data_IF_145944870232
#
_entry.id   IF_145944870232
#
_cell.length_a   1.000
_cell.length_b   1.000
_cell.length_c   1.000
_cell.angle_alpha   90.00
_cell.angle_beta   90.00
_cell.angle_gamma   90.00
#
_symmetry.space_group_name_H-M   'P 1'
#
loop_
_entity.id
_entity.type
_entity.pdbx_description
1 polymer ?
#
# COMPACT_ATOMS: atom_id res chain seq x y z
N UNK A 1 -11.81 1.94 -31.68
CA UNK A 1 -10.35 1.80 -31.65
C UNK A 1 -9.19 1.68 -32.46
N UNK A 2 -9.49 2.02 -33.76
CA UNK A 2 -8.41 2.81 -34.67
C UNK A 2 -8.09 4.14 -34.78
N UNK A 3 -8.31 5.28 -33.36
CA UNK A 3 -7.99 6.49 -33.84
C UNK A 3 -6.25 6.00 -33.15
N UNK A 4 -6.74 5.40 -31.76
CA UNK A 4 -5.13 6.09 -31.01
C UNK A 4 -3.76 4.79 -31.51
N UNK A 5 -4.01 4.05 -32.51
CA UNK A 5 -2.84 3.37 -33.39
C UNK A 5 -2.30 3.91 -34.35
N UNK A 6 -3.12 4.66 -35.25
CA UNK A 6 -2.68 5.66 -36.09
C UNK A 6 -1.95 6.82 -35.44
N UNK A 7 -2.21 7.44 -34.93
CA UNK A 7 -1.70 8.62 -33.74
C UNK A 7 0.03 8.01 -33.00
N UNK A 8 -0.38 6.43 -32.98
CA UNK A 8 0.80 5.79 -32.49
C UNK A 8 1.56 5.59 -33.06
N UNK A 9 1.34 4.83 -34.42
CA UNK A 9 2.24 4.50 -35.60
C UNK A 9 2.78 5.92 -36.02
N UNK A 10 2.28 7.29 -36.47
CA UNK A 10 2.75 8.55 -37.21
C UNK A 10 3.69 8.93 -35.92
N UNK A 11 3.25 9.04 -34.63
CA UNK A 11 4.53 8.99 -33.23
C UNK A 11 5.86 8.06 -34.29
N UNK A 12 5.79 6.82 -33.83
CA UNK A 12 6.75 5.93 -33.82
C UNK A 12 7.26 5.83 -35.58
N UNK A 13 6.97 6.10 -36.37
CA UNK A 13 7.64 6.51 -37.61
C UNK A 13 8.24 7.64 -37.78
N UNK A 14 7.46 8.84 -37.17
CA UNK A 14 8.57 10.24 -36.90
C UNK A 14 10.02 9.75 -36.23
N UNK A 15 9.71 8.39 -35.27
CA UNK A 15 11.08 8.67 -34.37
C UNK A 15 12.05 7.68 -34.91
N UNK A 16 11.79 7.08 -35.91
CA UNK A 16 12.55 5.85 -36.44
C UNK A 16 12.98 6.49 -37.99
N UNK A 17 12.22 7.59 -38.61
CA UNK A 17 13.08 8.29 -39.32
C UNK A 17 14.12 9.49 -39.18
N UNK A 18 14.19 9.86 -38.11
CA UNK A 18 15.16 10.41 -37.08
C UNK A 18 16.21 9.64 -37.00
N UNK A 19 16.05 8.36 -36.27
CA UNK A 19 16.85 7.71 -35.27
C UNK A 19 17.16 6.45 -36.45
N UNK A 20 18.61 6.51 -36.67
CA UNK A 20 19.12 5.01 -37.45
C UNK A 20 18.65 4.21 -36.71
N UNK A 21 18.38 2.61 -36.87
CA UNK A 21 18.20 1.83 -36.29
C UNK A 21 19.65 1.24 -35.14
N UNK A 22 20.88 1.60 -35.89
CA UNK A 22 22.05 1.29 -35.13
C UNK A 22 21.99 2.14 -33.83
N UNK A 23 21.74 3.49 -33.95
CA UNK A 23 21.61 4.83 -32.91
C UNK A 23 20.61 4.30 -32.34
N UNK A 24 19.67 3.49 -32.43
CA UNK A 24 18.28 2.84 -31.74
C UNK A 24 19.27 1.65 -30.80
N UNK A 25 19.54 0.76 -31.29
CA UNK A 25 20.36 -0.17 -30.59
C UNK A 25 21.35 0.40 -29.51
N UNK A 26 21.92 1.13 -29.91
CA UNK A 26 23.41 1.61 -29.40
C UNK A 26 22.80 2.78 -27.83
N UNK A 27 21.16 3.04 -28.20
CA UNK A 27 20.60 3.79 -26.73
C UNK A 27 19.93 2.73 -26.20
N UNK A 28 19.34 1.54 -26.52
CA UNK A 28 18.67 0.46 -25.96
C UNK A 28 19.85 0.12 -24.83
N UNK A 29 20.82 -0.38 -25.87
CA UNK A 29 22.08 -0.76 -24.78
C UNK A 29 22.60 0.04 -23.81
N UNK A 30 22.70 1.37 -23.89
CA UNK A 30 23.09 2.00 -23.34
C UNK A 30 22.15 2.36 -21.94
N UNK A 31 20.51 2.72 -22.04
CA UNK A 31 20.12 2.35 -21.14
C UNK A 31 19.65 1.05 -20.20
N UNK A 32 20.08 -0.09 -21.17
CA UNK A 32 20.13 -1.39 -20.39
C UNK A 32 21.45 -1.14 -19.02
N UNK A 33 22.39 -0.71 -20.22
CA UNK A 33 23.90 -1.16 -18.98
C UNK A 33 23.52 0.48 -18.06
N UNK A 34 22.84 1.12 -18.04
CA UNK A 34 23.10 2.48 -17.17
C UNK A 34 21.78 1.94 -16.14
N UNK A 35 20.97 0.88 -16.11
CA UNK A 35 19.68 0.55 -15.35
C UNK A 35 20.51 -0.73 -14.83
N UNK A 36 21.33 -1.24 -15.49
CA UNK A 36 22.04 -2.63 -14.48
C UNK A 36 23.31 -1.93 -14.05
N UNK A 37 23.87 -1.04 -14.40
CA UNK A 37 24.80 -0.27 -13.39
C UNK A 37 24.26 0.84 -12.36
N UNK A 38 22.97 1.22 -12.33
CA UNK A 38 22.10 1.58 -11.57
C UNK A 38 22.10 0.81 -10.26
N UNK A 39 21.23 -0.32 -10.77
CA UNK A 39 21.45 -1.76 -10.13
C UNK A 39 22.54 -2.11 -9.55
N UNK A 40 23.46 -2.48 -9.98
CA UNK A 40 24.58 -2.96 -9.59
C UNK A 40 25.46 -2.02 -8.30
N UNK A 41 25.45 -0.17 -8.53
CA UNK A 41 25.81 0.92 -7.29
C UNK A 41 24.54 0.53 -6.12
N UNK A 42 23.71 0.02 -6.05
CA UNK A 42 22.60 -0.27 -5.18
C UNK A 42 23.14 -1.38 -4.55
N UNK A 43 24.00 -1.21 -3.79
CA UNK A 43 23.62 -0.76 -2.22
C UNK A 43 25.16 -0.49 -1.58
N UNK A 44 24.91 0.83 -1.47
CA UNK A 44 25.90 1.46 -0.64
C UNK A 44 25.90 2.78 0.51
N UNK A 45 24.39 2.61 0.12
CA UNK A 45 23.81 3.80 1.21
C UNK A 45 22.79 2.86 2.45
N UNK A 46 22.75 1.54 1.96
CA UNK A 46 21.90 0.92 3.51
C UNK A 46 22.70 0.39 4.42
N UNK A 47 22.83 0.64 5.51
CA UNK A 47 24.01 0.73 6.05
C UNK A 47 23.67 -0.41 6.74
N UNK A 48 24.34 -1.88 6.51
CA UNK A 48 24.25 -3.28 6.64
C UNK A 48 24.56 -3.53 8.32
N UNK A 49 24.63 -2.43 8.87
CA UNK A 49 25.48 -2.68 10.36
C UNK A 49 24.11 -2.01 11.31
N UNK A 50 23.05 -2.95 12.11
CA UNK A 50 22.98 -2.42 13.12
C UNK A 50 24.22 -2.66 14.31
N UNK A 51 24.24 -1.33 14.75
CA UNK A 51 25.15 -1.44 15.93
C UNK A 51 24.20 -2.67 17.24
N UNK A 52 24.71 -3.62 17.57
CA UNK A 52 24.28 -4.87 18.60
C UNK A 52 24.66 -3.47 19.97
N UNK A 53 23.60 -3.37 20.46
CA UNK A 53 23.19 -2.78 21.78
C UNK A 53 22.82 -3.25 23.11
N UNK A 54 23.96 -3.77 23.50
CA UNK A 54 24.03 -4.81 24.65
C UNK A 54 23.36 -4.45 25.76
N UNK A 55 22.80 -5.07 26.73
CA UNK A 55 22.19 -4.89 27.78
C UNK A 55 20.54 -5.46 28.02
N UNK A 56 20.11 -5.79 29.11
CA UNK A 56 20.65 -6.52 30.39
C UNK A 56 19.53 -7.37 31.54
N UNK A 57 20.02 -9.15 31.19
CA UNK A 57 19.10 -9.34 32.36
C UNK A 57 17.69 -9.46 33.09
N UNK A 58 16.57 -9.92 32.67
CA UNK A 58 16.12 -10.46 34.16
C UNK A 58 16.10 -12.20 33.84
N UNK A 59 16.74 -12.79 34.86
CA UNK A 59 16.65 -14.43 34.31
C UNK A 59 15.47 -14.33 35.08
N UNK A 60 14.30 -15.07 34.42
CA UNK A 60 13.00 -15.82 35.04
C UNK A 60 13.03 -17.11 35.29
N UNK A 61 13.09 -17.66 36.18
CA UNK A 61 13.59 -18.89 36.68
C UNK A 61 11.93 -19.71 36.42
N UNK A 62 12.09 -20.43 35.03
CA UNK A 62 11.04 -21.47 34.06
C UNK A 62 10.93 -23.16 34.97
N UNK A 63 9.99 -23.22 35.65
CA UNK A 63 10.09 -24.64 36.60
C UNK A 63 10.31 -25.93 35.28
N UNK A 64 11.03 -26.80 35.58
CA UNK A 64 11.14 -27.75 34.17
C UNK A 64 9.48 -28.85 34.38
N UNK A 65 9.22 -28.51 33.83
CA UNK A 65 8.14 -30.19 32.94
C UNK A 65 8.83 -31.04 32.34
N UNK A 66 8.40 -31.97 32.63
CA UNK A 66 8.86 -33.23 32.12
C UNK A 66 8.43 -34.01 30.67
N UNK A 67 9.20 -34.05 29.50
CA UNK A 67 9.15 -35.14 28.29
C UNK A 67 7.94 -35.91 28.67
N UNK A 68 7.46 -36.47 27.39
CA UNK A 68 7.39 -36.80 26.16
C UNK A 68 6.07 -37.38 25.36
N UNK A 69 6.06 -38.30 24.50
CA UNK A 69 7.02 -38.26 23.34
C UNK A 69 5.67 -37.69 22.23
N UNK A 70 6.56 -37.48 21.07
CA UNK A 70 5.93 -37.26 19.68
C UNK A 70 5.67 -38.60 18.84
N UNK A 71 4.45 -38.37 18.12
CA UNK A 71 3.93 -39.67 17.22
C UNK A 71 4.43 -38.78 15.62
N UNK A 72 4.87 -39.99 15.07
CA UNK A 72 4.82 -39.36 13.49
C UNK A 72 3.77 -39.02 12.40
N UNK A 73 3.82 -38.16 11.47
CA UNK A 73 3.48 -38.45 9.78
C UNK A 73 2.21 -38.47 9.58
N UNK A 74 2.17 -37.13 8.49
CA UNK A 74 1.00 -37.15 7.55
C UNK A 74 0.00 -36.64 7.80
N UNK A 75 -0.39 -35.42 6.50
CA UNK A 75 -1.94 -34.54 6.24
C UNK A 75 -1.33 -33.16 6.67
N UNK A 76 -1.00 -32.09 5.51
CA UNK A 76 -2.05 -31.63 4.45
C UNK A 76 -3.26 -31.19 5.27
N UNK A 77 -2.68 -29.59 5.83
CA UNK A 77 -3.89 -28.99 6.42
C UNK A 77 -3.51 -27.39 5.87
N UNK A 78 -3.86 -26.70 4.83
CA UNK A 78 -4.68 -25.45 5.01
C UNK A 78 -3.36 -24.60 5.92
N UNK A 79 -2.82 -24.09 5.26
CA UNK A 79 -2.15 -22.41 5.49
C UNK A 79 -3.11 -21.86 5.05
N UNK A 80 -4.32 -21.44 5.83
CA UNK A 80 -5.09 -20.47 5.77
C UNK A 80 -4.32 -19.49 6.30
N UNK A 81 -3.82 -18.63 4.92
CA UNK A 81 -3.10 -17.58 4.98
C UNK A 81 -4.23 -16.56 6.23
N UNK A 82 -3.70 -16.03 6.92
CA UNK A 82 -4.99 -15.25 7.87
C UNK A 82 -5.63 -13.91 7.40
N UNK A 83 -6.92 -14.85 7.04
CA UNK A 83 -8.38 -13.38 6.77
C UNK A 83 -8.11 -11.83 7.56
N UNK A 84 -7.01 -11.39 6.80
CA UNK A 84 -7.27 -9.78 7.01
C UNK A 84 -7.59 -8.91 8.22
N UNK A 85 -6.16 -9.69 9.25
CA UNK A 85 -6.51 -8.86 10.24
C UNK A 85 -6.46 -7.76 10.54
N UNK A 86 -7.69 -6.66 10.68
CA UNK A 86 -7.29 -4.90 10.98
C UNK A 86 -6.68 -4.85 11.70
N UNK A 87 -5.74 -3.69 11.38
CA UNK A 87 -5.34 -2.62 12.03
C UNK A 87 -3.95 -2.25 12.89
N UNK A 88 -3.30 -1.82 12.74
CA UNK A 88 -1.91 -2.05 13.58
C UNK A 88 -2.09 -0.87 14.74
N UNK A 89 -2.75 -0.86 15.61
CA UNK A 89 -2.64 -0.22 17.46
C UNK A 89 -1.25 -0.38 17.86
N UNK A 90 -0.30 0.69 17.19
CA UNK A 90 0.70 0.42 17.34
C UNK A 90 1.47 0.22 18.89
N UNK A 91 2.45 -0.47 19.58
CA UNK A 91 2.62 -0.67 21.12
C UNK A 91 2.34 0.54 21.96
N UNK A 92 2.55 1.86 21.11
CA UNK A 92 2.63 2.93 21.83
C UNK A 92 1.20 3.78 21.87
N UNK A 93 0.01 3.30 21.44
CA UNK A 93 -1.45 3.54 21.08
C UNK A 93 -1.42 4.72 20.51
N UNK A 94 -0.29 4.83 19.07
CA UNK A 94 -0.46 5.75 18.14
C UNK A 94 -1.35 4.98 17.03
N UNK A 95 -1.92 5.31 15.94
CA UNK A 95 -2.37 4.89 14.87
C UNK A 95 -0.97 4.89 13.68
N UNK A 96 -0.89 3.69 13.05
CA UNK A 96 0.43 3.56 12.14
C UNK A 96 0.08 4.34 10.93
N UNK A 97 -0.59 5.28 10.40
CA UNK A 97 -1.05 6.22 9.67
C UNK A 97 -0.56 7.66 10.42
N UNK A 98 -0.62 7.92 11.93
CA UNK A 98 -0.03 8.93 12.33
C UNK A 98 1.68 9.10 12.64
N UNK A 99 2.42 7.67 13.19
CA UNK A 99 3.56 7.64 12.63
C UNK A 99 4.32 8.30 11.29
N UNK A 100 3.75 7.35 10.35
CA UNK A 100 3.93 7.61 8.72
C UNK A 100 4.23 8.75 8.78
N UNK A 101 2.76 9.94 9.21
CA UNK A 101 2.87 10.96 9.13
C UNK A 101 3.70 11.86 9.59
N UNK A 102 4.08 11.68 11.11
CA UNK A 102 5.28 12.09 11.68
C UNK A 102 7.06 12.15 11.25
N UNK A 103 6.81 10.88 10.08
CA UNK A 103 8.12 10.73 9.77
C UNK A 103 8.54 10.97 8.41
N UNK A 104 7.15 11.82 7.94
CA UNK A 104 6.98 12.50 6.58
C UNK A 104 6.86 11.97 6.15
N UNK A 105 6.14 10.48 6.08
CA UNK A 105 6.34 9.54 5.19
C UNK A 105 4.21 9.53 4.51
N UNK A 106 4.16 10.86 3.94
CA UNK A 106 2.88 11.11 4.02
C UNK A 106 2.31 10.67 2.75
N UNK A 107 2.44 10.08 1.82
CA UNK A 107 2.26 8.81 0.62
C UNK A 107 1.32 7.54 1.34
N UNK A 108 2.55 7.07 2.31
CA UNK A 108 2.04 5.91 2.90
C UNK A 108 1.14 6.08 3.83
N UNK A 109 0.86 6.79 4.92
CA UNK A 109 -0.13 7.47 5.58
C UNK A 109 -1.14 7.84 4.76
N UNK A 110 -1.06 8.51 3.78
CA UNK A 110 -3.11 8.30 3.28
C UNK A 110 -2.77 6.96 2.85
N UNK A 111 -2.06 6.18 2.25
CA UNK A 111 -2.84 4.91 1.82
C UNK A 111 -2.71 3.62 2.96
N UNK A 112 -2.44 3.76 4.40
CA UNK A 112 -2.47 3.74 5.60
C UNK A 112 -4.31 4.01 5.97
N UNK A 113 -4.28 5.42 6.09
CA UNK A 113 -5.48 5.49 6.11
C UNK A 113 -6.78 5.26 5.24
N UNK A 114 -6.70 4.69 4.17
CA UNK A 114 -7.55 4.50 3.33
C UNK A 114 -7.58 2.54 3.73
N UNK A 115 -6.94 2.15 4.00
CA UNK A 115 -6.79 0.98 4.45
C UNK A 115 -7.46 0.32 5.52
N UNK A 116 -7.56 1.66 6.60
CA UNK A 116 -8.29 1.77 8.03
C UNK A 116 -9.57 1.79 7.76
N UNK A 117 -10.28 2.94 6.89
CA UNK A 117 -11.48 3.01 6.74
C UNK A 117 -11.95 1.77 5.65
N UNK A 118 -11.35 1.83 4.54
CA UNK A 118 -12.19 0.01 4.46
C UNK A 118 -11.67 -1.23 5.43
N UNK A 119 -10.81 -1.17 5.98
CA UNK A 119 -11.20 -1.97 7.43
C UNK A 119 -12.60 -1.80 7.66
N UNK A 120 -12.66 -0.43 8.56
CA UNK A 120 -13.97 0.10 9.26
C UNK A 120 -15.51 -0.23 8.28
N UNK A 121 -15.54 -0.48 7.06
CA UNK A 121 -16.23 -0.33 6.33
C UNK A 121 -16.66 -1.85 6.09
N UNK A 122 -15.51 -2.85 6.07
CA UNK A 122 -15.79 -4.03 5.84
C UNK A 122 -16.01 -5.04 7.45
N UNK A 123 -15.48 -4.19 8.31
CA UNK A 123 -15.85 -4.62 10.01
C UNK A 123 -17.16 -4.68 10.18
N UNK A 124 -17.47 -3.22 9.49
CA UNK A 124 -19.77 -2.91 9.73
C UNK A 124 -20.16 -3.47 8.15
N UNK A 125 -19.80 -4.83 7.90
CA UNK A 125 -20.31 -5.13 6.63
C UNK A 125 -20.97 -4.19 5.63
N UNK A 126 -20.83 -3.41 5.58
CA UNK A 126 -21.05 -2.27 4.56
C UNK A 126 -20.78 -2.79 3.28
N UNK A 127 -18.96 -3.29 2.81
CA UNK A 127 -18.76 -3.57 1.90
C UNK A 127 -17.69 -5.33 2.12
N UNK A 128 -17.49 -6.17 1.02
CA UNK A 128 -17.14 -7.04 1.15
C UNK A 128 -15.87 -7.10 0.10
N UNK A 129 -14.55 -6.52 -0.07
CA UNK A 129 -13.56 -6.34 -0.85
C UNK A 129 -12.83 -7.65 -0.75
N UNK A 130 -12.78 -7.91 -2.37
CA UNK A 130 -12.02 -9.56 -2.86
C UNK A 130 -10.70 -9.03 -2.61
N UNK A 131 -10.22 -10.24 -2.73
CA UNK A 131 -8.46 -9.91 -3.04
C UNK A 131 -8.33 -9.15 -4.60
N UNK A 132 -7.42 -8.29 -5.05
CA UNK A 132 -7.22 -7.23 -6.12
C UNK A 132 -8.46 -6.08 -6.34
N UNK A 133 -9.84 -6.17 -5.28
CA UNK A 133 -10.29 -5.05 -5.77
C UNK A 133 -9.63 -4.00 -5.05
N UNK A 134 -10.58 -2.78 -5.99
CA UNK A 134 -9.48 -1.50 -6.48
C UNK A 134 -10.49 -0.46 -5.47
N UNK A 135 -9.84 0.41 -4.96
CA UNK A 135 -10.32 1.65 -4.16
C UNK A 135 -11.26 2.06 -5.00
N UNK A 136 -11.47 2.32 -6.07
CA UNK A 136 -12.65 3.15 -6.47
C UNK A 136 -13.27 1.84 -6.69
N UNK A 137 -13.81 0.55 -6.61
CA UNK A 137 -14.65 -0.43 -6.71
C UNK A 137 -15.18 -0.70 -4.98
N UNK A 138 -14.36 -0.19 -4.27
CA UNK A 138 -14.95 -0.13 -3.12
C UNK A 138 -15.82 0.93 -2.63
N UNK A 139 -15.37 2.12 -3.31
CA UNK A 139 -16.10 3.48 -2.98
C UNK A 139 -17.20 3.29 -3.71
N UNK A 140 -17.65 2.67 -4.84
CA UNK A 140 -18.75 2.58 -5.33
C UNK A 140 -19.85 1.37 -4.68
N UNK A 141 -19.07 0.52 -4.30
CA UNK A 141 -19.65 -0.56 -3.41
C UNK A 141 -20.61 0.16 -2.19
N UNK A 142 -19.57 0.64 -1.63
CA UNK A 142 -19.70 1.23 -0.39
C UNK A 142 -21.07 2.57 -0.61
N UNK A 143 -20.99 3.00 -1.55
CA UNK A 143 -22.21 4.40 -1.65
C UNK A 143 -23.38 3.53 -2.39
N UNK A 144 -23.36 2.39 -2.88
CA UNK A 144 -24.46 1.46 -3.10
C UNK A 144 -25.24 0.92 -1.72
N UNK A 145 -24.15 0.25 -0.82
CA UNK A 145 -24.98 0.06 0.57
C UNK A 145 -25.59 1.36 1.63
N UNK A 146 -24.53 2.55 1.67
CA UNK A 146 -24.49 3.66 2.75
C UNK A 146 -24.38 4.70 1.39
N UNK A 147 -25.14 5.38 0.68
CA UNK A 147 -25.07 6.89 0.17
C UNK A 147 -24.24 7.88 0.82
N UNK A 148 -24.51 7.76 2.01
CA UNK A 148 -24.27 8.82 2.65
C UNK A 148 -22.46 9.01 2.94
N UNK A 149 -21.84 8.12 2.81
CA UNK A 149 -20.21 8.00 3.11
C UNK A 149 -19.90 7.93 1.18
N UNK A 150 -20.14 7.71 0.05
CA UNK A 150 -20.04 8.26 -0.99
C UNK A 150 -19.40 9.35 -1.56
N UNK A 151 -19.83 10.49 -0.90
CA UNK A 151 -18.57 11.75 -1.42
C UNK A 151 -17.31 11.57 -0.36
N UNK A 152 -17.40 11.72 0.45
CA UNK A 152 -15.91 11.36 1.42
C UNK A 152 -14.94 10.28 1.29
N UNK A 153 -15.74 9.33 0.96
CA UNK A 153 -14.68 8.06 0.34
C UNK A 153 -14.34 8.23 -1.09
N UNK A 154 -15.09 9.00 -1.77
CA UNK A 154 -15.01 9.01 -3.55
C UNK A 154 -13.82 9.97 -3.22
N UNK A 155 -13.36 11.49 -2.56
CA UNK A 155 -12.62 12.28 -2.00
C UNK A 155 -11.82 11.68 -1.96
N UNK A 156 -11.93 10.58 -0.70
CA UNK A 156 -10.43 9.74 -0.38
C UNK A 156 -9.73 8.77 -1.25
N UNK A 157 -10.60 7.98 -1.95
CA UNK A 157 -10.55 7.03 -3.35
C UNK A 157 -9.24 8.10 -4.02
N UNK A 158 -10.14 9.82 -4.55
CA UNK A 158 -9.13 10.33 -5.32
C UNK A 158 -8.26 10.95 -5.15
N UNK A 159 -8.33 11.24 -4.13
CA UNK A 159 -6.63 11.53 -3.15
C UNK A 159 -5.69 10.57 -3.30
N UNK A 160 -6.05 9.71 -3.24
CA UNK A 160 -5.25 8.55 -3.08
C UNK A 160 -4.58 8.43 -4.66
N UNK A 161 -5.44 8.15 -5.51
CA UNK A 161 -5.30 8.36 -6.68
C UNK A 161 -4.01 8.87 -7.07
N UNK A 162 -4.97 10.09 -6.76
CA UNK A 162 -3.37 11.56 -7.54
C UNK A 162 -2.13 11.10 -6.79
N UNK A 163 -1.83 10.72 -5.70
CA UNK A 163 -0.71 10.54 -5.40
C UNK A 163 0.05 9.49 -5.56
N UNK A 164 -1.00 8.22 -5.29
CA UNK A 164 -0.41 6.79 -5.58
C UNK A 164 0.09 6.32 -7.51
N UNK A 165 -0.45 7.04 -8.28
CA UNK A 165 -0.46 6.62 -9.65
C UNK A 165 -0.36 8.04 -10.42
N UNK A 166 -0.49 9.21 -9.86
CA UNK A 166 -0.49 10.82 -10.59
C UNK A 166 0.82 11.53 -10.26
N UNK A 167 2.15 10.51 -10.28
CA UNK A 167 2.91 10.95 -9.70
C UNK A 167 3.46 12.22 -9.13
N UNK A 168 2.53 12.62 -8.08
CA UNK A 168 2.20 13.90 -7.00
C UNK A 168 2.84 13.61 -6.02
N UNK A 169 4.18 14.42 -5.39
CA UNK A 169 4.79 14.12 -3.66
C UNK A 169 3.84 14.36 -2.89
N UNK A 170 3.05 13.61 -2.36
CA UNK A 170 2.57 13.97 -1.00
C UNK A 170 3.53 14.72 0.30
N UNK A 171 2.52 15.03 0.26
CA UNK A 171 2.99 16.65 1.84
C UNK A 171 1.73 16.35 2.78
N UNK A 172 2.10 17.57 3.83
CA UNK A 172 1.10 17.34 5.40
C UNK A 172 -0.28 17.69 4.99
N UNK A 173 -0.55 19.03 3.52
CA UNK A 173 -1.95 19.37 3.27
C UNK A 173 -2.57 18.08 2.70
N UNK A 174 -2.19 16.83 2.06
CA UNK A 174 -2.38 16.13 1.65
C UNK A 174 -2.75 14.71 2.65
N UNK A 175 -1.68 14.32 3.49
CA UNK A 175 -2.73 13.57 4.76
C UNK A 175 -3.43 14.41 5.51
N UNK A 176 -3.74 15.74 5.95
CA UNK A 176 -4.53 16.40 6.90
C UNK A 176 -6.06 16.28 5.75
N UNK A 177 -6.31 16.39 4.68
CA UNK A 177 -7.06 16.28 3.71
C UNK A 177 -7.77 14.61 3.89
N UNK A 178 -6.64 14.39 3.99
CA UNK A 178 -7.14 12.19 4.18
C UNK A 178 -7.53 12.54 5.17
N UNK A 179 -6.91 13.06 6.42
CA UNK A 179 -7.00 12.65 7.58
C UNK A 179 -9.20 12.74 7.93
N UNK A 180 -9.17 13.75 7.05
CA UNK A 180 -10.69 14.98 7.26
C UNK A 180 -11.88 13.83 6.86
N UNK A 181 -11.31 13.40 5.31
CA UNK A 181 -12.42 12.65 4.21
C UNK A 181 -12.50 11.39 4.97
N UNK A 182 -11.84 10.38 6.26
CA UNK A 182 -11.73 9.62 6.27
C UNK A 182 -12.04 9.88 7.68
N UNK A 183 -12.16 10.78 8.57
CA UNK A 183 -12.92 10.81 9.85
C UNK A 183 -14.42 11.66 9.29
N UNK A 184 -14.89 12.22 8.44
CA UNK A 184 -16.05 12.35 8.15
C UNK A 184 -16.93 10.60 7.46
N UNK A 185 -16.26 9.54 7.14
CA UNK A 185 -16.48 8.50 6.30
C UNK A 185 -17.03 7.76 7.91
N UNK A 186 -16.12 7.57 8.78
CA UNK A 186 -16.54 7.07 10.25
C UNK A 186 -17.83 7.67 10.63
N UNK A 187 -17.42 8.91 10.64
CA UNK A 187 -19.00 9.74 11.19
C UNK A 187 -19.83 9.40 10.56
N UNK A 188 -19.99 9.60 9.30
CA UNK A 188 -21.47 9.02 8.69
C UNK A 188 -22.21 7.59 8.74
N UNK A 189 -21.16 7.01 8.81
CA UNK A 189 -21.38 5.43 9.55
C UNK A 189 -22.04 5.30 10.80
N UNK A 190 -21.59 6.09 11.35
CA UNK A 190 -21.94 6.04 13.10
C UNK A 190 -23.38 6.39 13.28
N UNK A 191 -23.69 8.18 12.02
CA UNK A 191 -24.56 8.60 12.40
C UNK A 191 -26.08 8.10 11.43
N UNK A 192 -26.07 7.21 11.32
CA UNK A 192 -27.43 6.32 10.33
C UNK A 192 -28.03 5.51 11.18
N UNK A 193 -28.01 5.39 12.18
CA UNK A 193 -28.18 4.39 13.01
C UNK A 193 -29.48 4.44 13.96
N UNK A 194 -30.23 5.81 13.52
CA UNK A 194 -31.24 6.32 14.60
C UNK A 194 -32.44 5.72 13.64
#
# INVERSE_FOLDING_TARGET
>A
MGAVTRVWDEFVASVFDHVSPGLLLLLMLAAAGLLGSLWYWYPRWIPRRWPRLPTWKKRAKRPKTKKAPAPKKDEEEEESEPLFEPEVVLPNGMLLADRLASEGRYAEAIRQRLRDVVGDLTAAGVVSPLPGTTAAEVAASAAQHRPAVAAPLGGATDLFSEVWYGDRPADRVHDDHMRTLTGEVRSRMTGGAR
#
